data_IF_107876381697
#
_entry.id   IF_107876381697
#
_cell.length_a   1.000
_cell.length_b   1.000
_cell.length_c   1.000
_cell.angle_alpha   90.00
_cell.angle_beta   90.00
_cell.angle_gamma   90.00
#
_symmetry.space_group_name_H-M   'P 1'
#
loop_
_entity.id
_entity.type
_entity.pdbx_description
1 polymer ?
#
# COMPACT_ATOMS: atom_id res chain seq x y z
N UNK A 1 11.18 -3.91 5.99
CA UNK A 1 10.02 -4.20 7.02
C UNK A 1 10.11 -5.03 8.00
N UNK A 2 9.49 -4.93 9.54
CA UNK A 2 9.48 -5.50 10.57
C UNK A 2 8.29 -5.76 10.18
N UNK A 3 8.06 -7.32 11.56
CA UNK A 3 6.81 -7.68 11.90
C UNK A 3 6.11 -7.66 12.96
N UNK A 4 5.22 -7.32 13.24
CA UNK A 4 4.40 -6.93 14.47
C UNK A 4 3.69 -8.06 14.57
N UNK A 5 3.23 -8.16 16.19
CA UNK A 5 2.25 -9.08 16.75
C UNK A 5 1.19 -8.22 16.93
N UNK A 6 -0.10 -9.12 17.11
CA UNK A 6 -1.14 -8.95 17.34
C UNK A 6 -1.26 -7.89 18.83
N UNK A 7 -0.75 -8.42 19.10
CA UNK A 7 -0.23 -7.94 20.82
C UNK A 7 0.47 -6.37 20.78
N UNK A 8 1.34 -6.06 19.97
CA UNK A 8 1.89 -4.95 19.63
C UNK A 8 1.18 -4.04 19.13
N UNK A 9 0.23 -4.30 18.37
CA UNK A 9 -0.31 -4.27 17.43
C UNK A 9 -1.90 -3.20 18.38
N UNK A 10 -2.31 -4.13 19.06
CA UNK A 10 -3.02 -3.15 19.64
C UNK A 10 -3.27 -2.47 21.09
N UNK A 11 -1.51 -2.41 21.58
CA UNK A 11 -1.40 -1.92 23.01
C UNK A 11 -1.88 -0.36 22.62
N UNK A 12 -2.62 0.19 24.21
CA UNK A 12 -2.63 -0.47 25.20
C UNK A 12 -3.57 -1.39 25.83
N UNK A 13 -4.43 -1.70 24.99
CA UNK A 13 -5.47 -2.65 24.95
C UNK A 13 -4.91 -4.38 24.84
N UNK A 14 -5.65 -5.23 25.71
CA UNK A 14 -5.35 -6.71 25.17
C UNK A 14 -6.12 -7.14 24.28
N UNK A 15 -5.13 -8.46 23.71
CA UNK A 15 -5.86 -9.03 23.41
C UNK A 15 -7.21 -10.09 23.53
N UNK A 16 -7.50 -10.46 24.28
CA UNK A 16 -8.40 -10.72 24.75
C UNK A 16 -9.80 -9.62 25.33
N UNK A 17 -9.27 -8.35 25.70
CA UNK A 17 -10.55 -7.63 25.94
C UNK A 17 -10.77 -7.10 24.43
N UNK A 18 -9.99 -6.78 23.32
CA UNK A 18 -10.34 -6.77 21.71
C UNK A 18 -11.09 -7.72 21.31
N UNK A 19 -10.97 -9.04 21.62
CA UNK A 19 -11.59 -10.23 21.41
C UNK A 19 -13.20 -10.41 22.03
N UNK A 20 -13.38 -10.25 22.83
CA UNK A 20 -14.45 -9.94 23.75
C UNK A 20 -15.36 -9.19 23.42
N UNK A 21 -14.87 -7.59 23.31
CA UNK A 21 -15.57 -7.02 23.36
C UNK A 21 -16.18 -6.14 22.36
N UNK A 22 -14.55 -6.05 21.49
CA UNK A 22 -14.71 -5.09 20.16
C UNK A 22 -14.91 -5.92 18.86
N UNK A 23 -14.15 -6.73 18.99
CA UNK A 23 -13.75 -7.91 17.17
C UNK A 23 -15.40 -8.13 17.15
N UNK A 24 -15.71 -7.24 15.63
CA UNK A 24 -17.17 -7.83 15.19
C UNK A 24 -18.00 -7.29 15.46
N UNK A 25 -18.07 -6.46 17.15
CA UNK A 25 -19.17 -5.92 18.08
C UNK A 25 -19.08 -4.30 17.06
N UNK A 26 -17.94 -3.32 17.86
CA UNK A 26 -17.72 -2.30 17.64
C UNK A 26 -16.22 -1.62 17.25
N UNK A 27 -16.26 -0.25 17.14
CA UNK A 27 -14.54 0.27 16.90
C UNK A 27 -14.11 0.63 18.02
N UNK A 28 -12.57 0.24 17.58
CA UNK A 28 -11.96 0.49 18.92
C UNK A 28 -10.70 1.36 17.87
N UNK A 29 -10.37 2.77 18.84
CA UNK A 29 -9.54 3.34 18.01
C UNK A 29 -8.36 3.30 19.32
N UNK A 30 -7.47 3.06 18.74
CA UNK A 30 -6.09 2.67 19.50
C UNK A 30 -4.81 3.98 19.52
N UNK A 31 -4.93 5.17 20.14
CA UNK A 31 -3.95 6.08 20.08
C UNK A 31 -2.75 5.71 20.21
N UNK A 32 -1.52 5.71 19.56
CA UNK A 32 -0.25 5.54 19.46
C UNK A 32 0.60 6.56 19.18
N UNK A 33 1.71 6.55 19.64
CA UNK A 33 2.93 7.53 19.13
C UNK A 33 2.79 7.09 17.81
N UNK A 34 4.03 8.04 17.14
CA UNK A 34 3.99 8.56 15.44
C UNK A 34 4.25 7.61 14.91
N UNK A 35 5.65 6.13 15.97
CA UNK A 35 6.82 5.90 15.68
C UNK A 35 6.12 4.80 15.86
N UNK A 36 5.07 4.37 16.06
CA UNK A 36 4.78 3.04 16.16
C UNK A 36 5.03 1.90 15.76
N UNK A 37 4.47 2.63 14.32
CA UNK A 37 4.23 1.48 13.00
C UNK A 37 5.67 1.97 11.84
N UNK A 38 6.79 2.83 12.30
CA UNK A 38 7.71 3.29 11.69
C UNK A 38 8.60 2.15 11.15
N UNK A 39 8.55 1.23 11.35
CA UNK A 39 9.46 0.01 11.00
C UNK A 39 8.33 -1.04 10.07
N UNK A 40 6.97 -0.97 9.84
CA UNK A 40 5.96 -1.65 9.24
C UNK A 40 6.34 -1.54 7.35
N UNK A 41 6.39 0.14 7.29
CA UNK A 41 6.07 0.13 6.03
C UNK A 41 6.66 1.92 5.42
N UNK A 42 7.69 1.59 5.09
CA UNK A 42 8.75 3.24 4.71
C UNK A 42 8.47 3.76 3.11
N UNK A 43 8.72 4.94 2.43
CA UNK A 43 9.14 5.27 1.36
C UNK A 43 10.00 4.65 0.74
N UNK A 44 11.21 3.99 1.31
CA UNK A 44 11.68 3.11 0.39
C UNK A 44 11.08 1.85 0.15
N UNK A 45 10.61 1.34 0.75
CA UNK A 45 9.75 -0.22 0.88
C UNK A 45 9.11 -0.16 -0.76
N UNK A 46 7.79 0.95 -0.74
CA UNK A 46 7.07 1.64 -1.24
C UNK A 46 7.93 1.67 -3.08
N UNK A 47 9.17 2.49 -2.63
CA UNK A 47 9.95 2.54 -3.96
C UNK A 47 10.31 1.53 -4.51
N UNK A 48 10.86 0.42 -3.82
CA UNK A 48 11.27 -1.21 -4.11
C UNK A 48 10.10 -1.93 -4.39
N UNK A 49 9.03 -1.49 -4.39
CA UNK A 49 8.09 -2.33 -4.70
C UNK A 49 7.47 -2.05 -6.15
N UNK A 50 6.98 -0.57 -6.43
CA UNK A 50 6.93 -0.16 -7.56
C UNK A 50 7.42 -0.30 -8.91
N UNK A 51 9.26 -0.56 -8.40
CA UNK A 51 10.26 -1.40 -9.10
C UNK A 51 10.59 -2.66 -9.96
N UNK A 52 10.22 -3.10 -8.71
CA UNK A 52 10.64 -4.24 -8.55
C UNK A 52 9.09 -5.73 -8.63
N UNK A 53 8.26 -4.81 -8.50
CA UNK A 53 7.17 -5.78 -9.18
C UNK A 53 6.41 -5.72 -10.10
N UNK A 54 5.63 -6.14 -11.06
CA UNK A 54 4.79 -5.81 -11.36
C UNK A 54 3.37 -5.42 -11.22
N UNK A 55 2.85 -3.88 -11.23
CA UNK A 55 1.81 -3.79 -10.74
C UNK A 55 1.20 -2.94 -11.72
N UNK A 56 -0.06 -3.92 -12.12
CA UNK A 56 -1.38 -3.19 -12.66
C UNK A 56 -2.54 -3.38 -12.44
N UNK A 57 -3.47 -2.33 -12.39
CA UNK A 57 -4.69 -2.35 -11.91
C UNK A 57 -5.37 -3.78 -11.47
N UNK A 58 -5.74 -4.54 -10.65
CA UNK A 58 -6.46 -3.72 -9.48
C UNK A 58 -5.29 -3.42 -8.17
N UNK A 59 -3.55 -3.99 -8.88
CA UNK A 59 -3.15 -3.87 -7.65
C UNK A 59 -2.68 -2.36 -7.26
N UNK A 60 -2.21 -1.42 -8.50
CA UNK A 60 -1.86 -0.23 -8.33
C UNK A 60 -3.37 0.63 -8.58
N UNK A 61 -3.40 1.60 -7.89
CA UNK A 61 -5.08 2.45 -8.69
C UNK A 61 -4.47 4.22 -7.51
N UNK A 62 -4.50 4.69 -8.51
CA UNK A 62 -5.01 6.33 -7.70
C UNK A 62 -6.09 6.94 -8.60
N UNK A 63 -6.00 8.04 -7.05
CA UNK A 63 -7.97 8.49 -7.35
C UNK A 63 -7.40 10.11 -6.94
N UNK A 64 -8.31 10.51 -7.39
CA UNK A 64 -7.92 12.20 -6.42
C UNK A 64 -9.56 12.99 -6.81
N UNK A 65 -9.73 13.55 -5.94
CA UNK A 65 -11.16 13.72 -5.65
C UNK A 65 -12.36 12.99 -6.05
N UNK A 66 -12.44 11.92 -5.53
CA UNK A 66 -12.84 10.44 -5.59
C UNK A 66 -13.47 10.15 -6.68
N UNK A 67 -12.53 10.03 -8.03
CA UNK A 67 -12.49 9.66 -8.75
C UNK A 67 -11.21 9.06 -9.13
N UNK A 68 -11.79 7.78 -9.41
CA UNK A 68 -10.30 6.86 -10.64
C UNK A 68 -9.84 7.46 -11.76
N UNK A 69 -8.08 7.72 -10.94
CA UNK A 69 -7.04 7.91 -12.87
C UNK A 69 -7.21 6.99 -13.10
N UNK A 70 -7.33 7.63 -15.18
CA UNK A 70 -7.04 6.72 -16.27
C UNK A 70 -5.31 5.88 -15.70
N UNK A 71 -5.66 3.94 -15.49
CA UNK A 71 -4.06 4.06 -15.96
C UNK A 71 -2.87 4.57 -16.62
N UNK A 72 -3.55 4.75 -17.92
CA UNK A 72 -2.42 4.70 -18.95
C UNK A 72 -1.79 6.15 -18.41
N UNK A 73 -2.43 7.09 -17.63
CA UNK A 73 -1.90 8.50 -16.69
C UNK A 73 -0.75 8.10 -15.96
N UNK A 74 -0.54 6.66 -15.95
CA UNK A 74 0.58 6.80 -14.42
C UNK A 74 1.10 5.13 -14.60
N UNK A 75 1.09 4.04 -15.76
CA UNK A 75 1.51 3.15 -16.53
C UNK A 75 2.17 3.53 -18.02
N UNK A 76 3.19 2.94 -18.10
CA UNK A 76 4.08 2.97 -19.47
C UNK A 76 3.97 1.06 -19.87
N UNK A 77 3.65 1.14 -21.38
CA UNK A 77 3.40 0.28 -22.41
C UNK A 77 4.70 -0.27 -23.30
N UNK A 78 5.65 -0.99 -22.47
CA UNK A 78 6.69 -1.58 -22.97
C UNK A 78 7.00 -2.78 -23.79
N UNK A 79 7.38 -2.86 -24.67
CA UNK A 79 7.87 -4.32 -25.61
C UNK A 79 8.91 -5.04 -24.96
N UNK A 80 8.65 -6.32 -24.90
CA UNK A 80 9.46 -7.02 -24.75
C UNK A 80 9.63 -8.14 -25.78
N UNK A 81 10.89 -8.93 -25.88
CA UNK A 81 10.85 -10.01 -26.52
C UNK A 81 9.46 -11.34 -26.50
N UNK A 82 9.26 -11.16 -25.72
CA UNK A 82 7.77 -12.21 -25.09
C UNK A 82 6.83 -11.47 -25.27
N UNK A 83 6.66 -10.21 -24.41
CA UNK A 83 4.87 -9.98 -25.19
C UNK A 83 5.08 -8.24 -25.56
N UNK A 84 4.08 -8.02 -26.22
CA UNK A 84 4.15 -6.20 -27.08
C UNK A 84 3.39 -5.64 -26.69
N UNK A 85 2.89 -5.79 -25.63
CA UNK A 85 1.95 -4.57 -24.63
C UNK A 85 2.26 -5.00 -23.46
N UNK A 86 2.92 -4.75 -22.68
CA UNK A 86 3.33 -4.98 -21.04
C UNK A 86 3.01 -3.62 -20.32
N UNK A 87 1.92 -3.31 -19.53
CA UNK A 87 2.23 -1.93 -18.50
C UNK A 87 3.32 -2.42 -17.25
N UNK A 88 3.72 -1.68 -17.76
CA UNK A 88 4.51 -0.84 -15.95
C UNK A 88 4.51 0.69 -15.85
N UNK A 89 4.49 0.46 -14.18
CA UNK A 89 4.37 1.38 -13.66
C UNK A 89 5.71 2.66 -14.42
N UNK A 90 4.80 4.22 -13.99
CA UNK A 90 6.21 4.77 -14.80
C UNK A 90 6.50 5.75 -13.24
N UNK A 91 7.32 5.57 -12.47
CA UNK A 91 7.66 6.17 -11.06
C UNK A 91 7.13 7.77 -10.98
N UNK A 92 8.25 8.42 -12.50
CA UNK A 92 7.77 9.79 -12.60
C UNK A 92 6.75 10.49 -12.70
N UNK A 93 5.77 9.48 -13.81
CA UNK A 93 4.53 9.81 -13.75
C UNK A 93 3.65 9.72 -12.59
N UNK A 94 3.81 8.66 -12.21
CA UNK A 94 2.72 8.44 -10.39
C UNK A 94 3.00 9.49 -9.26
N UNK A 95 4.56 9.53 -9.33
CA UNK A 95 4.85 11.05 -8.45
C UNK A 95 4.18 12.17 -8.46
N UNK A 96 4.11 12.77 -10.25
CA UNK A 96 3.79 13.94 -9.98
C UNK A 96 2.37 13.88 -9.94
N UNK A 97 1.34 12.98 -10.16
CA UNK A 97 0.12 12.96 -9.92
C UNK A 97 -0.30 12.76 -8.51
N UNK A 98 0.92 11.77 -7.62
CA UNK A 98 0.71 12.38 -6.16
C UNK A 98 0.74 13.74 -5.73
N UNK A 99 1.56 13.81 -6.09
CA UNK A 99 2.38 15.50 -5.86
C UNK A 99 0.99 16.19 -6.38
N UNK A 100 0.34 15.99 -6.99
CA UNK A 100 -0.73 16.86 -7.73
C UNK A 100 -1.97 16.76 -6.35
N UNK A 101 -2.29 15.51 -5.55
CA UNK A 101 -3.30 15.01 -4.45
C UNK A 101 -3.59 13.76 -5.06
N UNK A 102 -3.15 13.44 -5.83
CA UNK A 102 -3.80 11.79 -5.84
C UNK A 102 -3.42 11.25 -5.03
N UNK A 103 -4.30 10.45 -4.42
CA UNK A 103 -3.81 9.09 -3.45
C UNK A 103 -3.96 7.94 -4.28
N UNK A 104 -2.68 7.27 -3.50
CA UNK A 104 -2.38 5.79 -3.77
C UNK A 104 -2.78 4.68 -3.07
N UNK A 105 -3.55 3.88 -3.70
CA UNK A 105 -4.37 2.59 -3.14
C UNK A 105 -3.45 1.64 -3.57
N UNK A 106 -2.84 0.58 -2.88
CA UNK A 106 -1.93 -0.59 -2.91
C UNK A 106 -2.64 -2.21 -2.59
N UNK A 107 -3.08 -3.05 -3.48
CA UNK A 107 -3.70 -4.11 -3.16
C UNK A 107 -2.90 -5.22 -3.36
N UNK A 108 -3.10 -6.41 -2.29
CA UNK A 108 -2.24 -7.57 -2.47
C UNK A 108 -0.51 -7.70 -2.37
N UNK A 109 -0.71 -6.77 -1.12
CA UNK A 109 0.92 -7.19 -0.94
C UNK A 109 1.30 -7.87 -0.45
N UNK A 110 1.82 -9.16 -1.19
CA UNK A 110 2.28 -10.44 -1.03
C UNK A 110 3.99 -10.34 -1.13
N UNK A 111 4.97 -9.73 0.03
CA UNK A 111 5.80 -9.63 -0.51
C UNK A 111 6.34 -11.57 0.53
N UNK A 112 7.53 -12.05 -0.34
CA UNK A 112 8.01 -12.73 -0.31
C UNK A 112 9.48 -12.26 0.57
N UNK A 113 9.88 -13.36 1.91
CA UNK A 113 10.50 -12.46 3.03
C UNK A 113 11.96 -13.30 1.95
N UNK A 114 13.04 -13.40 1.48
CA UNK A 114 13.72 -14.49 0.93
C UNK A 114 14.35 -14.84 2.60
#
# INVERSE_FOLDING_TARGET
MTAYTLAELLRPATEGDFLARTFQKDFLHIPGKPDKLRGAFSWADLSRILEKHRLEPPLVMLRKDGKDIDPDEYLDRIRTPYENDLPIVNPAKLAALMRDGATLSLHEMHWRVD
#
